data_IF_282805478612
#
_entry.id   IF_282805478612
#
_cell.length_a   1.000
_cell.length_b   1.000
_cell.length_c   1.000
_cell.angle_alpha   90.00
_cell.angle_beta   90.00
_cell.angle_gamma   90.00
#
_symmetry.space_group_name_H-M   'P 1'
#
loop_
_entity.id
_entity.type
_entity.pdbx_description
1 polymer ?
#
# COMPACT_ATOMS: atom_id res chain seq x y z
N UNK A 1 -5.46 7.34 45.99
CA UNK A 1 -6.66 7.97 44.99
C UNK A 1 -6.11 8.85 43.97
N UNK A 2 -5.54 8.67 43.15
CA UNK A 2 -5.03 9.88 42.13
C UNK A 2 -5.98 10.21 40.66
N UNK A 3 -6.56 11.44 41.03
CA UNK A 3 -8.00 11.96 40.66
C UNK A 3 -7.01 12.23 38.96
N UNK A 4 -7.61 10.92 37.80
CA UNK A 4 -8.10 11.42 36.42
C UNK A 4 -7.39 12.76 35.95
N UNK A 5 -6.07 12.62 35.49
CA UNK A 5 -5.75 13.64 34.37
C UNK A 5 -5.94 13.59 33.15
N UNK A 6 -7.42 12.80 32.57
CA UNK A 6 -7.46 12.36 31.30
C UNK A 6 -7.34 13.24 30.15
N UNK A 7 -8.73 14.52 30.82
CA UNK A 7 -9.41 15.23 30.18
C UNK A 7 -8.48 16.08 29.05
N UNK A 8 -7.02 16.69 29.68
CA UNK A 8 -6.44 17.51 28.82
C UNK A 8 -5.35 16.84 27.56
N UNK A 9 -5.45 15.51 28.10
CA UNK A 9 -4.46 14.72 27.30
C UNK A 9 -5.32 14.37 25.65
N UNK A 10 -6.47 14.13 25.39
CA UNK A 10 -7.08 13.55 24.49
C UNK A 10 -7.21 15.15 23.57
N UNK A 11 -7.20 15.93 23.57
CA UNK A 11 -7.37 17.52 22.39
C UNK A 11 -6.03 17.48 22.27
N UNK A 12 -4.93 17.38 23.27
CA UNK A 12 -3.62 17.61 22.62
C UNK A 12 -2.79 16.10 21.75
N UNK A 13 -3.34 15.37 21.73
CA UNK A 13 -3.07 14.31 21.36
C UNK A 13 -3.82 14.11 19.46
N UNK A 14 -5.19 14.37 19.94
CA UNK A 14 -6.28 14.56 18.53
C UNK A 14 -5.42 15.96 17.55
N UNK A 15 -4.56 16.90 18.08
CA UNK A 15 -3.98 18.01 17.37
C UNK A 15 -2.95 17.64 16.99
N UNK A 16 -1.89 17.12 17.44
CA UNK A 16 -0.88 16.36 17.08
C UNK A 16 -0.90 15.62 16.27
N UNK A 17 -2.14 14.67 15.67
CA UNK A 17 -2.33 13.92 14.59
C UNK A 17 -2.40 14.82 13.54
N UNK A 18 -3.24 15.53 13.41
CA UNK A 18 -3.11 16.55 12.21
C UNK A 18 -1.82 18.24 12.02
N UNK A 19 -0.65 17.46 10.96
CA UNK A 19 -0.81 16.73 10.00
C UNK A 19 0.14 16.35 9.81
N UNK A 20 0.65 14.45 9.41
CA UNK A 20 1.37 13.73 8.86
C UNK A 20 1.07 13.94 7.55
N UNK A 21 2.28 14.42 7.04
CA UNK A 21 2.50 14.42 5.44
C UNK A 21 2.52 13.30 4.65
N UNK A 22 2.74 11.75 5.67
CA UNK A 22 2.12 10.80 5.09
C UNK A 22 0.46 10.37 4.22
N UNK A 23 -0.40 11.39 4.39
CA UNK A 23 -1.67 11.06 3.75
C UNK A 23 -1.48 11.68 2.74
N UNK A 24 -0.87 12.95 2.72
CA UNK A 24 -0.47 13.81 1.44
C UNK A 24 0.67 13.03 0.58
N UNK A 25 1.63 12.23 1.01
CA UNK A 25 2.60 11.36 0.12
C UNK A 25 1.93 10.14 -0.40
N UNK A 26 0.74 9.67 0.00
CA UNK A 26 -0.27 8.65 -0.51
C UNK A 26 -1.05 8.82 -1.10
N UNK A 27 -1.28 9.88 -1.00
CA UNK A 27 -2.55 10.48 -1.98
C UNK A 27 -1.99 11.31 -3.49
N UNK A 28 -0.35 11.75 -3.36
CA UNK A 28 0.29 11.96 -4.48
C UNK A 28 0.50 10.52 -5.17
N UNK A 29 1.02 9.85 -4.65
CA UNK A 29 1.51 8.93 -5.02
C UNK A 29 0.34 7.95 -5.92
N UNK A 30 -0.86 7.75 -5.03
CA UNK A 30 -2.12 7.32 -5.95
C UNK A 30 -2.01 8.00 -7.06
N UNK A 31 -2.47 9.62 -6.82
CA UNK A 31 -2.87 10.35 -8.30
C UNK A 31 -1.78 10.10 -9.06
N UNK A 32 -0.56 9.89 -9.18
CA UNK A 32 0.38 9.76 -10.15
C UNK A 32 0.58 8.42 -10.91
N UNK A 33 -0.51 7.50 -10.34
CA UNK A 33 -0.57 6.16 -10.66
C UNK A 33 -1.68 6.31 -11.83
N UNK A 34 -2.29 7.02 -11.39
CA UNK A 34 -3.47 7.71 -12.16
C UNK A 34 -4.53 6.12 -12.45
N UNK A 35 -4.98 5.26 -11.36
CA UNK A 35 -5.37 4.27 -11.74
C UNK A 35 -7.16 4.09 -11.85
N UNK A 36 -7.27 5.53 -11.52
CA UNK A 36 -9.01 5.65 -11.64
C UNK A 36 -9.28 5.55 -13.28
N UNK A 37 -7.99 6.41 -14.11
CA UNK A 37 -8.57 6.85 -15.56
C UNK A 37 -7.95 5.30 -16.39
N UNK A 38 -7.00 4.59 -15.87
CA UNK A 38 -6.20 3.44 -16.58
C UNK A 38 -6.92 2.29 -16.20
N UNK A 39 -7.68 1.93 -14.97
CA UNK A 39 -8.22 0.91 -14.56
C UNK A 39 -9.51 0.80 -13.89
N UNK A 40 -10.89 2.24 -14.74
CA UNK A 40 -11.59 2.08 -14.56
C UNK A 40 -12.55 1.17 -13.85
N UNK A 41 -12.84 0.03 -14.19
CA UNK A 41 -13.17 -1.24 -13.63
C UNK A 41 -12.90 -1.48 -12.33
N UNK A 42 -11.89 -1.27 -11.35
CA UNK A 42 -11.72 -1.16 -10.02
C UNK A 42 -11.63 -0.14 -9.20
N UNK A 43 -12.05 -0.17 -8.28
CA UNK A 43 -12.46 0.36 -6.96
C UNK A 43 -11.91 1.38 -6.38
N UNK A 44 -11.36 2.78 -6.66
CA UNK A 44 -10.95 3.53 -5.74
C UNK A 44 -10.72 3.51 -4.06
N UNK A 45 -10.01 2.88 -3.73
CA UNK A 45 -10.32 2.75 -2.45
C UNK A 45 -8.93 2.95 -1.38
N UNK A 46 -7.88 4.51 -2.25
CA UNK A 46 -6.92 4.56 -1.24
C UNK A 46 -7.19 5.28 0.32
N UNK A 47 -8.26 5.72 0.26
CA UNK A 47 -8.67 6.84 1.15
C UNK A 47 -9.31 5.92 2.59
N UNK A 48 -10.18 4.74 1.88
CA UNK A 48 -10.57 3.34 2.79
C UNK A 48 -9.08 2.56 3.44
N UNK A 49 -8.71 2.18 2.34
CA UNK A 49 -7.45 1.55 2.70
C UNK A 49 -6.60 2.62 3.82
N UNK A 50 -6.02 3.60 3.39
CA UNK A 50 -4.93 3.92 4.23
C UNK A 50 -5.82 4.75 5.85
N UNK A 51 -7.56 4.48 5.84
CA UNK A 51 -7.87 4.67 7.20
C UNK A 51 -7.79 3.47 7.69
N UNK A 52 -8.05 2.21 7.65
CA UNK A 52 -8.09 0.68 7.62
C UNK A 52 -6.46 0.70 8.18
N UNK A 53 -5.13 1.15 8.09
CA UNK A 53 -4.06 1.00 8.49
C UNK A 53 -3.82 1.88 9.87
N UNK A 54 -4.44 3.33 9.58
CA UNK A 54 -4.43 4.22 10.36
C UNK A 54 -5.25 3.75 12.08
N UNK A 55 -6.19 2.99 11.87
CA UNK A 55 -6.94 2.34 12.98
C UNK A 55 -5.92 0.84 13.93
N UNK A 56 -5.56 0.62 12.62
CA UNK A 56 -4.36 -0.64 13.04
C UNK A 56 -3.43 0.14 14.25
N UNK A 57 -2.41 0.47 13.29
CA UNK A 57 -1.17 1.12 13.66
C UNK A 57 -1.47 2.71 14.15
N UNK A 58 -2.07 3.19 15.17
CA UNK A 58 -2.35 4.23 15.47
C UNK A 58 -0.96 5.53 16.02
N UNK A 59 0.08 4.72 16.27
CA UNK A 59 1.04 5.23 16.98
C UNK A 59 2.11 5.71 16.03
N UNK A 60 2.50 7.53 16.70
CA UNK A 60 3.49 7.74 15.22
C UNK A 60 4.17 7.65 14.46
N UNK A 61 5.08 6.20 15.66
CA UNK A 61 6.41 6.01 15.25
C UNK A 61 6.36 4.92 14.32
N UNK A 62 4.90 3.98 14.27
CA UNK A 62 4.37 3.21 12.67
C UNK A 62 4.05 4.14 11.74
N UNK A 63 4.80 5.57 11.45
CA UNK A 63 4.60 6.15 10.53
C UNK A 63 4.91 5.05 8.96
N UNK A 64 5.91 4.73 8.95
CA UNK A 64 6.72 3.89 7.75
C UNK A 64 5.64 2.40 7.57
N UNK A 65 5.57 1.67 8.89
CA UNK A 65 4.81 0.60 8.71
C UNK A 65 3.30 0.81 7.63
N UNK A 66 2.55 2.08 8.21
CA UNK A 66 1.11 2.25 7.55
C UNK A 66 1.00 2.79 5.85
N UNK A 67 2.59 3.30 6.28
CA UNK A 67 3.18 4.25 5.01
C UNK A 67 2.90 2.19 3.42
N UNK A 68 3.83 1.73 3.94
CA UNK A 68 3.99 0.25 3.02
C UNK A 68 2.86 -0.26 3.05
N UNK A 69 2.38 -0.59 4.01
CA UNK A 69 0.92 -1.25 3.82
C UNK A 69 -0.01 -0.81 3.70
N UNK A 70 -0.33 0.31 3.63
CA UNK A 70 -1.24 1.48 2.94
C UNK A 70 -1.29 0.99 1.33
N UNK A 71 -0.22 1.11 1.06
CA UNK A 71 -0.19 1.05 -0.90
C UNK A 71 -0.33 -0.44 -1.19
N UNK A 72 0.55 -1.42 -0.19
CA UNK A 72 -0.01 -3.14 0.11
C UNK A 72 -1.56 -3.18 -0.28
N UNK A 73 -2.00 -3.17 0.89
CA UNK A 73 -3.69 -3.13 1.07
C UNK A 73 -4.29 -2.56 -0.30
N UNK A 74 -4.01 -1.20 -0.74
CA UNK A 74 -4.89 -0.77 -1.71
C UNK A 74 -4.53 -1.53 -3.05
N UNK A 75 -3.10 -1.80 -3.45
CA UNK A 75 -2.94 -2.48 -4.90
C UNK A 75 -3.37 -3.94 -4.30
N UNK A 76 -3.43 -4.65 -3.63
CA UNK A 76 -4.00 -5.67 -3.37
C UNK A 76 -5.61 -5.87 -3.15
N UNK A 77 -6.42 -4.54 -3.61
CA UNK A 77 -7.66 -4.38 -3.69
C UNK A 77 -7.82 -4.17 -4.90
N UNK A 78 -6.91 -3.78 -6.07
CA UNK A 78 -7.29 -3.65 -7.01
C UNK A 78 -6.49 -5.19 -8.21
N UNK A 79 -5.86 -5.98 -7.43
CA UNK A 79 -5.72 -7.56 -8.05
C UNK A 79 -6.96 -8.35 -7.51
N UNK A 80 -7.61 -8.20 -6.29
CA UNK A 80 -9.12 -8.16 -6.16
C UNK A 80 -9.97 -8.32 -6.74
N UNK A 81 -10.26 -7.05 -7.87
CA UNK A 81 -10.96 -6.54 -8.59
C UNK A 81 -10.36 -6.98 -10.48
N UNK A 82 -9.63 -7.54 -10.43
CA UNK A 82 -9.02 -7.83 -11.68
C UNK A 82 -9.30 -9.82 -11.56
N UNK A 83 -9.19 -10.68 -10.58
CA UNK A 83 -9.44 -11.96 -10.20
C UNK A 83 -11.06 -11.67 -10.13
N UNK A 84 -11.88 -10.78 -9.46
CA UNK A 84 -13.01 -11.21 -9.22
C UNK A 84 -13.62 -10.57 -10.60
N UNK A 85 -13.82 -9.39 -10.98
CA UNK A 85 -14.51 -8.78 -11.61
C UNK A 85 -14.27 -9.17 -13.32
N UNK A 86 -12.83 -8.58 -13.90
CA UNK A 86 -12.56 -8.64 -15.06
C UNK A 86 -11.62 -9.35 -15.58
N UNK A 87 -10.55 -10.05 -15.10
CA UNK A 87 -10.19 -11.39 -15.73
C UNK A 87 -10.08 -12.25 -16.13
N UNK A 88 -9.88 -13.01 -17.14
CA UNK A 88 -10.40 -14.35 -17.89
C UNK A 88 -9.87 -15.11 -17.21
N UNK A 89 -9.79 -16.69 -17.40
CA UNK A 89 -8.92 -17.36 -16.71
C UNK A 89 -7.55 -17.31 -17.54
N UNK A 90 -8.04 -17.37 -18.64
CA UNK A 90 -6.43 -17.54 -19.79
C UNK A 90 -5.62 -16.12 -19.40
N UNK A 91 -6.10 -14.84 -19.01
CA UNK A 91 -5.47 -13.89 -18.71
C UNK A 91 -4.71 -13.98 -17.38
N UNK A 92 -5.48 -14.59 -16.38
CA UNK A 92 -5.48 -14.81 -15.05
C UNK A 92 -4.15 -15.95 -15.10
N UNK A 93 -3.97 -16.76 -15.47
CA UNK A 93 -2.83 -17.51 -15.80
C UNK A 93 -1.94 -17.14 -15.96
N UNK A 94 -1.70 -16.50 -17.01
CA UNK A 94 -0.50 -15.54 -17.65
C UNK A 94 0.52 -14.42 -16.43
N UNK A 95 -1.09 -13.60 -16.02
CA UNK A 95 -0.86 -12.86 -15.00
C UNK A 95 0.03 -13.58 -14.01
N UNK A 96 -0.25 -14.03 -12.98
CA UNK A 96 0.28 -15.69 -11.93
C UNK A 96 1.59 -15.77 -12.28
N UNK A 97 2.12 -16.34 -13.73
CA UNK A 97 2.94 -16.79 -13.76
C UNK A 97 4.21 -15.59 -13.98
N UNK A 98 3.72 -14.79 -14.77
CA UNK A 98 4.94 -13.15 -14.49
C UNK A 98 4.56 -12.55 -12.95
N UNK A 99 3.82 -12.75 -11.81
CA UNK A 99 3.81 -12.66 -10.81
C UNK A 99 4.53 -13.77 -10.02
N UNK A 100 4.93 -14.94 -10.09
CA UNK A 100 5.92 -16.12 -10.30
C UNK A 100 7.40 -15.55 -10.46
N UNK A 101 6.93 -15.40 -11.64
CA UNK A 101 9.01 -15.10 -11.93
C UNK A 101 9.49 -13.90 -11.83
N UNK A 102 8.69 -12.50 -10.90
CA UNK A 102 8.80 -11.37 -10.46
C UNK A 102 9.93 -10.57 -11.71
N UNK A 103 9.66 -10.79 -12.92
CA UNK A 103 10.39 -9.94 -13.82
C UNK A 103 9.81 -9.23 -15.18
N UNK A 104 10.55 -8.08 -15.32
CA UNK A 104 9.71 -7.35 -16.37
C UNK A 104 9.92 -7.69 -17.90
N UNK A 105 10.82 -8.54 -18.07
CA UNK A 105 10.38 -9.54 -19.18
C UNK A 105 9.75 -10.02 -19.45
N UNK A 106 8.43 -10.11 -18.72
CA UNK A 106 7.09 -11.02 -18.72
C UNK A 106 5.88 -10.18 -19.23
N UNK A 107 6.22 -9.35 -19.27
CA UNK A 107 5.44 -8.06 -19.15
C UNK A 107 4.61 -7.78 -20.76
N UNK A 108 5.49 -8.06 -21.99
CA UNK A 108 4.69 -8.52 -23.28
C UNK A 108 4.14 -9.11 -23.55
N UNK A 109 3.45 -10.21 -22.44
CA UNK A 109 2.47 -11.63 -22.22
C UNK A 109 1.45 -11.20 -21.94
N UNK A 110 1.23 -9.56 -21.46
CA UNK A 110 0.11 -9.47 -20.79
C UNK A 110 -0.65 -8.36 -21.32
N UNK A 111 -1.90 -8.55 -20.85
CA UNK A 111 -3.09 -7.42 -21.47
C UNK A 111 -2.62 -6.47 -20.75
N UNK A 112 -2.54 -4.98 -21.67
CA UNK A 112 -2.90 -3.46 -21.59
C UNK A 112 -3.00 -3.24 -19.74
N UNK A 113 -3.76 -3.51 -19.40
CA UNK A 113 -4.48 -3.11 -17.89
C UNK A 113 -3.55 -3.78 -17.21
N UNK A 114 -3.43 -5.27 -16.84
CA UNK A 114 -2.34 -6.32 -16.14
C UNK A 114 -1.40 -5.35 -16.36
N UNK A 115 -0.22 -5.03 -17.24
CA UNK A 115 1.12 -4.79 -17.39
C UNK A 115 1.18 -2.93 -16.97
N UNK A 116 0.33 -2.40 -16.81
CA UNK A 116 -0.45 -1.37 -16.07
C UNK A 116 -0.48 -1.27 -14.61
N UNK A 117 -0.96 -2.18 -14.07
CA UNK A 117 -0.75 -2.68 -12.74
C UNK A 117 0.42 -3.56 -12.34
N UNK A 118 0.96 -4.63 -13.14
CA UNK A 118 2.26 -5.12 -12.81
C UNK A 118 3.90 -4.33 -12.71
N UNK A 119 3.70 -3.15 -13.78
CA UNK A 119 4.81 -2.40 -13.47
C UNK A 119 4.91 -1.35 -12.50
N UNK A 120 3.33 -0.86 -12.23
CA UNK A 120 3.02 -0.31 -10.84
C UNK A 120 3.51 -1.27 -9.73
N UNK A 121 3.43 -2.14 -9.40
CA UNK A 121 3.20 -3.26 -8.30
C UNK A 121 4.92 -3.08 -8.79
N UNK A 122 5.79 -3.99 -9.12
CA UNK A 122 7.00 -3.90 -9.31
C UNK A 122 7.90 -2.77 -8.58
N UNK A 123 7.53 -1.45 -9.28
CA UNK A 123 8.45 -0.31 -8.72
C UNK A 123 7.98 -0.08 -7.46
N UNK A 124 6.76 -0.20 -6.92
CA UNK A 124 6.48 -0.29 -5.39
C UNK A 124 7.68 -0.72 -4.73
N UNK A 125 7.65 -2.49 -5.07
CA UNK A 125 8.80 -3.20 -3.91
C UNK A 125 10.04 -2.61 -4.67
N UNK A 126 10.37 -2.29 -5.97
CA UNK A 126 11.95 -1.94 -5.81
C UNK A 126 12.21 -0.93 -5.30
N UNK A 127 11.20 0.33 -5.12
CA UNK A 127 11.43 1.78 -4.18
C UNK A 127 11.30 0.92 -2.52
N UNK A 128 10.60 0.05 -2.12
CA UNK A 128 10.71 -0.42 -1.20
C UNK A 128 12.11 -1.06 -0.64
N UNK A 129 12.75 -1.87 -1.48
CA UNK A 129 14.23 -2.21 -1.42
C UNK A 129 14.89 -1.29 -1.66
N UNK A 130 14.80 0.04 -2.05
CA UNK A 130 16.23 1.00 -2.43
C UNK A 130 16.20 1.89 -0.58
N UNK A 131 14.87 2.25 -0.47
CA UNK A 131 14.31 2.59 1.41
C UNK A 131 14.78 1.98 2.04
N UNK A 132 15.05 0.30 2.09
CA UNK A 132 15.34 -0.22 3.23
C UNK A 132 17.25 -0.33 3.82
N UNK A 133 17.29 -0.26 4.49
CA UNK A 133 18.89 -0.14 5.23
C UNK A 133 19.63 -1.27 5.19
N UNK A 134 20.26 -1.42 3.93
CA UNK A 134 20.97 -2.53 3.01
C UNK A 134 21.99 -3.51 4.82
N UNK A 135 21.97 -3.27 5.56
CA UNK A 135 22.99 -3.37 6.82
C UNK A 135 21.29 -4.17 7.90
N UNK A 136 20.54 -4.22 8.08
CA UNK A 136 19.41 -4.76 8.38
C UNK A 136 18.92 -6.11 7.71
N UNK A 137 18.46 -7.24 8.42
CA UNK A 137 17.82 -8.07 7.68
C UNK A 137 16.31 -7.68 8.19
N UNK A 138 15.68 -7.87 6.73
CA UNK A 138 13.99 -7.79 6.26
C UNK A 138 13.29 -8.50 7.54
N UNK A 139 13.63 -9.65 7.40
CA UNK A 139 12.67 -10.53 8.40
C UNK A 139 12.83 -9.85 9.85
N UNK A 140 13.84 -9.79 10.29
CA UNK A 140 14.38 -9.33 11.68
C UNK A 140 13.39 -7.40 11.84
N UNK A 141 13.60 -6.22 11.21
CA UNK A 141 13.00 -5.08 11.18
C UNK A 141 11.49 -4.79 11.07
N UNK A 142 11.22 -6.07 10.32
CA UNK A 142 9.48 -5.87 9.55
C UNK A 142 9.05 -6.23 11.04
N UNK A 143 9.32 -7.74 11.77
CA UNK A 143 8.70 -8.21 12.89
C UNK A 143 9.30 -7.49 14.03
N UNK A 144 9.82 -6.42 14.39
CA UNK A 144 10.29 -5.51 15.09
C UNK A 144 9.60 -4.24 15.41
N UNK A 145 8.83 -3.80 14.03
CA UNK A 145 8.40 -2.84 13.79
C UNK A 145 6.96 -2.82 13.51
N UNK A 146 6.30 -4.01 13.34
CA UNK A 146 4.90 -4.48 12.81
C UNK A 146 4.07 -5.15 13.77
N UNK A 147 5.01 -5.68 14.52
CA UNK A 147 4.36 -6.46 15.65
C UNK A 147 5.23 -5.55 17.38
#
# INVERSE_FOLDING_TARGET
>A
MYKIKCWYFVPLTFNLWQPNYAHLLQHKWWKDLDFATKLPFARDRMVECYFWMVVIYFETEYYLGRRILTKEITMASIIDDIFDLYGTIEELELFMEAVERWDMSTIDQLTEYMEIYYRALLDIYSKLEDDWPKNEDPTTSIMQKIL
#
